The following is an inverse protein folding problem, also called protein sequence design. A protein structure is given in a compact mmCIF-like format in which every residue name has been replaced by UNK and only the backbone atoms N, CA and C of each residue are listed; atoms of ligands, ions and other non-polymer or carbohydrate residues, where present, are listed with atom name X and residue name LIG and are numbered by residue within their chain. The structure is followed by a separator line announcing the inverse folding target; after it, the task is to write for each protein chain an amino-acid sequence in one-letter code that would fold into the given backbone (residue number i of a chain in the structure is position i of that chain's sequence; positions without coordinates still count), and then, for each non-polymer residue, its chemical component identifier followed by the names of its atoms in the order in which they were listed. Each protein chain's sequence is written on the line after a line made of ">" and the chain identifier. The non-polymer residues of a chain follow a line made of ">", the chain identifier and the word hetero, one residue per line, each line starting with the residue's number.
data_IF_435642028168
#
_entry.id   IF_435642028168
#
_cell.length_a   1.000
_cell.length_b   1.000
_cell.length_c   1.000
_cell.angle_alpha   90.00
_cell.angle_beta   90.00
_cell.angle_gamma   90.00
#
_symmetry.space_group_name_H-M   'P 1'
#
loop_
_entity.id
_entity.type
_entity.pdbx_description
1 polymer ?
#
# COMPACT_ATOMS: atom_id res chain seq x y z
N UNK A 1 37.22 34.55 -54.70
CA UNK A 1 37.89 34.07 -54.02
C UNK A 1 37.99 33.71 -52.64
N UNK A 2 37.33 32.27 -52.66
CA UNK A 2 37.42 31.34 -52.70
C UNK A 2 37.87 30.58 -51.21
N UNK A 3 37.64 29.67 -50.58
CA UNK A 3 37.73 29.08 -49.89
C UNK A 3 37.81 29.61 -48.30
N UNK A 4 37.60 29.10 -47.31
CA UNK A 4 37.79 27.32 -46.79
C UNK A 4 36.61 27.50 -45.57
N UNK A 5 35.70 26.06 -45.90
CA UNK A 5 34.77 25.37 -45.35
C UNK A 5 35.56 24.63 -44.23
N UNK A 6 35.07 24.58 -43.03
CA UNK A 6 35.24 23.45 -42.19
C UNK A 6 34.29 23.25 -41.61
N UNK A 7 33.33 22.21 -41.89
CA UNK A 7 32.06 21.23 -41.42
C UNK A 7 32.89 20.71 -40.46
N UNK A 8 32.52 20.90 -39.31
CA UNK A 8 33.18 19.58 -38.25
C UNK A 8 31.66 18.27 -38.20
N UNK A 9 31.91 17.30 -38.44
CA UNK A 9 31.03 15.83 -38.56
C UNK A 9 30.25 16.39 -36.91
N UNK A 10 28.87 15.93 -37.50
CA UNK A 10 28.24 15.42 -36.47
C UNK A 10 27.96 13.81 -36.24
N UNK A 11 28.86 13.55 -35.21
CA UNK A 11 29.14 12.23 -34.42
C UNK A 11 27.27 11.61 -34.78
N UNK A 12 27.47 10.18 -34.99
CA UNK A 12 26.58 9.35 -35.49
C UNK A 12 26.23 8.75 -34.11
N UNK A 13 24.85 9.29 -33.20
CA UNK A 13 24.66 8.50 -31.91
C UNK A 13 23.96 7.41 -32.42
N UNK A 14 24.10 6.00 -32.92
CA UNK A 14 23.31 5.22 -33.21
C UNK A 14 23.21 4.38 -32.14
N UNK A 15 21.62 4.29 -31.08
CA UNK A 15 21.49 3.96 -30.00
C UNK A 15 21.73 1.90 -30.37
N UNK A 16 22.20 1.27 -29.05
CA UNK A 16 22.12 -0.07 -29.80
C UNK A 16 21.10 -1.19 -30.32
N UNK A 17 20.73 -2.02 -30.99
CA UNK A 17 19.78 -2.54 -30.83
C UNK A 17 19.33 -3.73 -29.44
N UNK A 18 18.02 -3.40 -29.21
CA UNK A 18 17.51 -4.63 -28.32
C UNK A 18 17.78 -5.61 -28.98
N UNK A 19 18.42 -6.85 -28.25
CA UNK A 19 18.62 -8.40 -28.45
C UNK A 19 17.75 -8.78 -27.93
N UNK A 20 16.35 -8.66 -28.14
CA UNK A 20 15.22 -10.09 -27.73
C UNK A 20 16.00 -11.37 -27.11
N UNK A 21 16.07 -11.20 -25.94
CA UNK A 21 16.62 -12.77 -24.84
C UNK A 21 15.16 -13.50 -24.84
N UNK A 22 15.13 -14.38 -25.76
CA UNK A 22 14.44 -15.90 -26.27
C UNK A 22 14.61 -16.40 -24.89
N UNK A 23 13.63 -16.77 -23.88
CA UNK A 23 13.82 -17.55 -22.54
C UNK A 23 12.84 -18.85 -23.29
N UNK A 24 14.15 -19.83 -23.60
CA UNK A 24 13.56 -21.45 -23.70
C UNK A 24 13.14 -21.73 -22.48
N UNK A 25 11.70 -22.09 -22.50
CA UNK A 25 11.11 -23.07 -21.77
C UNK A 25 11.24 -24.53 -22.00
N UNK A 26 12.27 -24.93 -21.34
CA UNK A 26 12.03 -26.60 -21.72
C UNK A 26 10.85 -27.52 -20.77
N UNK A 27 10.00 -28.00 -21.62
CA UNK A 27 8.82 -28.87 -20.88
C UNK A 27 9.81 -30.37 -20.36
N UNK A 28 9.58 -30.51 -19.17
CA UNK A 28 9.72 -32.53 -18.92
C UNK A 28 10.12 -32.12 -17.03
N UNK A 29 8.88 -31.59 -16.30
CA UNK A 29 9.06 -32.12 -14.64
C UNK A 29 7.43 -32.74 -14.17
N UNK A 30 8.08 -33.79 -14.16
CA UNK A 30 7.24 -34.75 -13.46
C UNK A 30 6.25 -34.42 -12.48
N UNK A 31 4.90 -34.78 -12.41
CA UNK A 31 3.91 -34.16 -11.22
C UNK A 31 3.51 -35.18 -10.29
N UNK A 32 3.90 -34.13 -8.89
CA UNK A 32 3.94 -35.00 -7.74
C UNK A 32 2.48 -35.95 -7.40
N UNK A 33 2.73 -36.68 -6.83
CA UNK A 33 1.91 -38.00 -6.08
C UNK A 33 0.78 -37.34 -5.06
N UNK A 34 -0.35 -38.07 -5.11
CA UNK A 34 -1.26 -37.66 -4.12
C UNK A 34 -1.46 -38.75 -3.04
N UNK A 35 -1.03 -38.40 -2.12
CA UNK A 35 -1.31 -38.96 -0.85
C UNK A 35 -2.65 -39.95 -0.33
N UNK A 36 -2.32 -41.17 -0.39
CA UNK A 36 -3.79 -42.09 0.28
C UNK A 36 -4.19 -41.55 0.93
N UNK A 37 -6.14 -41.64 0.78
CA UNK A 37 -6.59 -41.77 2.14
C UNK A 37 -6.88 -42.77 3.08
N UNK A 38 -6.55 -42.64 4.83
CA UNK A 38 -6.49 -43.49 5.24
C UNK A 38 -8.01 -43.68 5.55
N UNK A 39 -8.81 -45.03 5.52
CA UNK A 39 -10.33 -45.34 6.24
C UNK A 39 -10.14 -45.20 7.89
N UNK A 40 -10.88 -44.33 8.43
CA UNK A 40 -11.32 -43.90 9.92
C UNK A 40 -12.75 -45.33 9.35
N UNK A 41 -12.00 -46.38 10.57
CA UNK A 41 -13.54 -47.31 11.36
C UNK A 41 -14.54 -46.19 12.04
N UNK A 42 -15.35 -46.99 11.73
CA UNK A 42 -16.77 -46.70 13.04
C UNK A 42 -16.74 -47.29 14.12
N UNK A 43 -16.74 -46.32 14.83
CA UNK A 43 -17.05 -46.82 16.33
C UNK A 43 -18.50 -46.36 16.91
N UNK A 44 -18.99 -47.46 17.47
CA UNK A 44 -20.65 -47.34 17.86
C UNK A 44 -20.80 -46.83 19.14
N UNK A 45 -21.91 -46.10 18.96
CA UNK A 45 -23.00 -45.48 19.40
C UNK A 45 -23.99 -45.41 20.84
N UNK A 46 -23.39 -46.10 21.59
CA UNK A 46 -24.50 -46.30 22.81
C UNK A 46 -23.19 -46.08 24.00
N UNK A 47 -24.01 -44.96 24.78
CA UNK A 47 -23.60 -44.86 25.70
C UNK A 47 -23.86 -43.44 26.53
N UNK A 48 -24.82 -42.25 25.82
CA UNK A 48 -25.16 -41.38 26.95
C UNK A 48 -26.17 -40.95 26.70
N UNK A 49 -27.44 -41.83 27.36
CA UNK A 49 -28.54 -41.37 28.13
C UNK A 49 -28.69 -41.59 29.42
N UNK A 50 -28.42 -40.14 30.21
CA UNK A 50 -28.49 -40.11 31.72
C UNK A 50 -27.65 -38.97 32.38
N UNK A 51 -28.39 -37.63 31.97
CA UNK A 51 -27.96 -36.84 33.20
C UNK A 51 -28.60 -35.32 32.82
N UNK A 52 -29.95 -35.05 32.81
CA UNK A 52 -30.53 -33.91 32.13
C UNK A 52 -31.56 -33.38 33.04
N UNK A 53 -31.57 -33.40 34.01
CA UNK A 53 -32.82 -32.29 34.88
C UNK A 53 -32.71 -32.05 36.34
N UNK A 54 -31.55 -31.42 36.65
CA UNK A 54 -31.55 -30.71 37.76
C UNK A 54 -30.71 -29.44 38.18
N UNK A 55 -30.70 -28.38 37.35
CA UNK A 55 -30.25 -27.51 37.71
C UNK A 55 -30.40 -25.99 36.93
N UNK A 56 -31.92 -25.51 38.26
CA UNK A 56 -32.52 -24.26 37.75
C UNK A 56 -32.65 -23.73 39.28
N UNK A 57 -31.95 -23.07 39.89
CA UNK A 57 -32.41 -22.15 41.05
C UNK A 57 -31.35 -21.25 41.47
N UNK A 58 -31.40 -20.21 41.35
CA UNK A 58 -30.63 -18.71 42.09
C UNK A 58 -28.99 -19.35 42.62
N UNK A 59 -28.22 -19.11 41.61
CA UNK A 59 -26.69 -18.46 42.76
C UNK A 59 -26.68 -16.78 42.26
N UNK A 60 -26.88 -16.52 43.92
CA UNK A 60 -26.60 -15.14 44.17
C UNK A 60 -24.94 -14.99 43.83
N UNK A 61 -24.47 -13.59 43.88
CA UNK A 61 -23.33 -13.15 43.64
C UNK A 61 -22.33 -13.78 45.27
N UNK A 62 -22.47 -14.39 45.75
CA UNK A 62 -21.71 -15.11 46.99
C UNK A 62 -21.05 -16.60 46.13
N UNK A 63 -21.43 -17.04 45.49
CA UNK A 63 -21.33 -17.98 44.82
C UNK A 63 -19.97 -17.90 43.52
N UNK A 64 -19.74 -16.81 43.25
CA UNK A 64 -18.81 -16.24 42.35
C UNK A 64 -17.63 -16.04 43.44
N UNK A 65 -17.59 -15.42 44.55
CA UNK A 65 -16.66 -15.67 45.62
C UNK A 65 -15.99 -16.53 45.83
N UNK A 66 -16.94 -17.29 46.12
CA UNK A 66 -15.99 -18.77 46.87
C UNK A 66 -15.53 -19.51 45.27
N UNK A 67 -16.12 -19.89 44.50
CA UNK A 67 -15.53 -20.25 43.31
C UNK A 67 -14.06 -19.99 42.78
N UNK A 68 -13.89 -18.88 43.02
CA UNK A 68 -12.99 -17.72 42.69
C UNK A 68 -11.88 -18.10 43.99
N UNK A 69 -12.04 -18.33 45.25
CA UNK A 69 -11.29 -18.53 46.17
C UNK A 69 -10.67 -20.08 46.15
N UNK A 70 -11.81 -20.77 45.83
CA UNK A 70 -11.29 -22.07 45.55
C UNK A 70 -10.59 -22.70 44.69
N UNK A 71 -10.46 -21.82 43.28
CA UNK A 71 -9.94 -22.31 42.24
C UNK A 71 -8.48 -21.50 42.53
N UNK A 72 -8.13 -20.04 42.85
CA UNK A 72 -7.08 -20.07 44.12
C UNK A 72 -6.10 -21.31 44.92
N UNK A 73 -7.02 -21.86 45.67
CA UNK A 73 -6.04 -23.12 46.50
C UNK A 73 -6.04 -24.59 46.06
N UNK A 74 -6.72 -24.69 44.66
CA UNK A 74 -6.74 -25.89 44.49
C UNK A 74 -5.31 -25.62 43.42
N UNK A 75 -5.32 -24.92 42.26
CA UNK A 75 -4.59 -24.65 41.35
C UNK A 75 -2.94 -25.13 41.67
N UNK A 76 -2.87 -24.43 42.75
CA UNK A 76 -1.38 -24.70 43.23
C UNK A 76 -0.96 -26.36 43.37
N UNK A 77 -2.27 -27.22 44.19
CA UNK A 77 -1.77 -28.18 44.58
C UNK A 77 -1.79 -29.26 42.92
N UNK A 78 -2.98 -28.95 42.18
CA UNK A 78 -3.18 -30.08 41.23
C UNK A 78 -1.59 -29.77 39.63
N UNK A 79 -1.00 -28.86 40.15
CA UNK A 79 0.58 -28.35 39.36
C UNK A 79 1.53 -29.20 39.42
N UNK A 80 1.30 -29.81 40.93
CA UNK A 80 2.26 -30.34 41.91
C UNK A 80 2.57 -31.89 41.20
N UNK A 81 1.67 -32.20 40.80
CA UNK A 81 1.64 -33.89 40.72
C UNK A 81 1.47 -34.29 38.91
N UNK A 82 2.20 -33.57 38.02
CA UNK A 82 2.46 -34.13 36.63
C UNK A 82 3.00 -32.76 35.97
N UNK A 83 4.41 -33.57 36.09
CA UNK A 83 5.79 -32.40 35.43
C UNK A 83 5.36 -32.51 33.69
N UNK A 84 4.43 -33.78 33.08
CA UNK A 84 3.95 -33.21 31.77
C UNK A 84 3.17 -31.91 31.40
N UNK A 85 2.26 -31.81 32.29
CA UNK A 85 1.27 -31.08 32.39
C UNK A 85 1.83 -28.99 32.08
N UNK A 86 2.69 -29.23 32.99
CA UNK A 86 3.78 -28.34 33.45
C UNK A 86 4.52 -28.10 32.22
N UNK A 87 5.18 -28.99 31.37
CA UNK A 87 5.88 -28.28 29.80
C UNK A 87 4.95 -28.15 29.00
N UNK A 88 3.54 -28.84 28.71
CA UNK A 88 2.71 -28.58 28.04
C UNK A 88 2.02 -26.85 28.18
N UNK A 89 1.98 -26.43 29.27
CA UNK A 89 1.46 -25.13 30.02
C UNK A 89 2.36 -24.59 29.58
N UNK A 90 3.43 -24.57 29.73
CA UNK A 90 4.48 -23.51 29.42
C UNK A 90 5.22 -23.38 27.84
N UNK A 91 4.99 -24.31 27.23
CA UNK A 91 5.07 -24.09 25.92
C UNK A 91 3.84 -23.19 25.00
N UNK A 92 2.35 -23.43 25.81
CA UNK A 92 1.32 -22.99 25.55
C UNK A 92 1.50 -21.35 25.66
N UNK A 93 1.71 -20.99 26.81
CA UNK A 93 1.83 -19.71 26.90
C UNK A 93 3.60 -18.74 26.17
N UNK A 94 4.50 -19.52 25.86
CA UNK A 94 5.45 -18.97 25.22
C UNK A 94 4.69 -19.01 23.81
N UNK A 95 3.89 -19.70 23.35
CA UNK A 95 3.34 -19.38 21.57
C UNK A 95 2.50 -18.37 21.79
N UNK A 96 1.35 -18.27 22.99
CA UNK A 96 0.52 -16.83 22.78
C UNK A 96 1.17 -15.85 22.91
N UNK A 97 2.52 -15.59 23.77
CA UNK A 97 3.29 -14.07 23.74
C UNK A 97 3.67 -13.92 22.41
N UNK A 98 4.27 -14.94 21.42
CA UNK A 98 5.01 -15.00 20.55
C UNK A 98 3.77 -13.87 19.61
N UNK A 99 3.06 -15.08 19.73
CA UNK A 99 2.01 -14.28 18.54
C UNK A 99 1.24 -12.74 18.93
N UNK A 100 1.03 -12.76 20.26
CA UNK A 100 0.67 -11.46 20.54
C UNK A 100 1.64 -10.24 20.50
N UNK A 101 3.44 -10.72 20.31
CA UNK A 101 3.96 -9.34 20.17
C UNK A 101 4.35 -9.53 18.43
N UNK A 102 3.50 -10.25 17.94
CA UNK A 102 4.09 -10.78 16.52
C UNK A 102 2.85 -9.28 15.72
N UNK A 103 1.71 -9.43 16.40
CA UNK A 103 0.25 -8.98 15.61
C UNK A 103 0.96 -7.04 16.38
N UNK A 104 1.22 -6.77 17.56
CA UNK A 104 1.32 -5.45 18.04
C UNK A 104 2.87 -4.90 17.05
N UNK A 105 3.89 -5.29 17.09
CA UNK A 105 4.79 -5.35 15.75
C UNK A 105 4.26 -4.83 14.07
N UNK A 106 3.27 -6.04 13.99
CA UNK A 106 2.71 -5.74 12.57
C UNK A 106 1.36 -4.30 12.68
N UNK A 107 0.46 -4.37 13.76
CA UNK A 107 -0.33 -3.38 14.11
C UNK A 107 0.30 -1.83 13.86
N UNK A 108 1.43 -2.01 14.66
CA UNK A 108 2.23 -0.78 14.44
C UNK A 108 2.71 -0.23 13.12
N UNK A 109 3.70 -1.32 12.41
CA UNK A 109 3.87 -0.91 11.04
C UNK A 109 3.23 -0.72 10.38
N UNK A 110 1.89 -1.34 9.97
CA UNK A 110 0.36 -0.32 9.44
C UNK A 110 0.23 0.99 9.89
N UNK A 111 0.22 1.04 10.99
CA UNK A 111 -0.55 2.53 11.38
C UNK A 111 1.02 3.66 11.40
N UNK A 112 2.21 3.40 11.30
CA UNK A 112 2.71 4.18 10.44
C UNK A 112 3.47 3.95 8.94
N UNK A 113 3.02 3.31 8.12
CA UNK A 113 3.21 2.82 6.81
C UNK A 113 2.01 3.71 6.23
N UNK A 114 0.98 3.43 6.65
CA UNK A 114 -0.28 3.94 5.82
C UNK A 114 -0.49 5.54 5.44
N UNK A 115 0.11 6.36 6.72
CA UNK A 115 0.44 7.65 6.88
C UNK A 115 1.14 8.49 6.01
N UNK A 116 2.40 7.37 6.16
CA UNK A 116 3.17 7.55 5.14
C UNK A 116 2.81 7.51 3.51
N UNK A 117 2.72 6.38 3.12
CA UNK A 117 1.82 5.85 1.61
C UNK A 117 0.86 7.33 1.71
N UNK A 118 -0.08 7.64 2.23
CA UNK A 118 -1.11 8.47 1.96
C UNK A 118 -0.57 9.68 1.95
N UNK A 119 0.36 10.13 3.24
CA UNK A 119 1.16 11.36 2.63
C UNK A 119 1.83 11.56 1.33
N UNK A 120 2.55 10.62 1.19
CA UNK A 120 3.92 10.49 -0.36
C UNK A 120 2.48 10.57 -1.56
N UNK A 121 1.55 9.65 -1.90
CA UNK A 121 0.29 9.70 -2.57
C UNK A 121 -0.20 11.01 -2.86
N UNK A 122 -0.72 11.73 -1.53
CA UNK A 122 -1.67 13.31 -1.69
C UNK A 122 0.03 14.20 -2.38
N UNK A 123 1.04 14.35 -1.68
CA UNK A 123 1.82 15.13 -2.24
C UNK A 123 1.64 14.89 -4.14
N UNK A 124 2.43 13.36 -4.43
CA UNK A 124 2.39 13.25 -6.04
C UNK A 124 1.27 13.76 -6.13
N UNK A 125 -0.62 13.35 -5.88
CA UNK A 125 -1.20 13.87 -6.62
C UNK A 125 -1.54 15.59 -6.37
N UNK A 126 -0.91 16.08 -5.61
CA UNK A 126 -0.45 17.58 -6.00
C UNK A 126 0.40 18.30 -6.79
N UNK A 127 1.10 17.27 -7.22
CA UNK A 127 2.22 17.81 -8.17
C UNK A 127 1.57 18.03 -9.24
N UNK A 128 0.80 16.20 -9.87
CA UNK A 128 0.40 16.22 -11.03
C UNK A 128 -0.59 17.24 -11.40
N UNK A 129 -1.96 17.94 -10.28
CA UNK A 129 -2.75 18.65 -10.45
C UNK A 129 -2.17 20.20 -10.69
N UNK A 130 -1.11 20.07 -10.42
CA UNK A 130 -0.47 21.71 -10.76
C UNK A 130 0.54 21.84 -12.09
N UNK A 131 0.69 20.60 -12.41
CA UNK A 131 1.37 20.28 -13.24
C UNK A 131 0.62 20.47 -14.94
N UNK A 132 -0.58 19.74 -14.56
CA UNK A 132 -1.52 20.70 -16.14
C UNK A 132 -1.74 21.97 -16.15
N UNK A 133 -1.84 23.20 -15.16
CA UNK A 133 -2.13 24.27 -15.87
C UNK A 133 -0.54 24.79 -15.83
N UNK A 134 0.13 24.34 -15.63
CA UNK A 134 2.05 24.76 -15.81
C UNK A 134 2.34 24.26 -17.32
N UNK A 135 1.60 23.08 -18.02
CA UNK A 135 1.89 22.86 -19.08
C UNK A 135 0.98 23.26 -19.77
N UNK A 136 -0.29 23.77 -19.67
CA UNK A 136 -1.11 25.03 -20.22
C UNK A 136 -0.70 26.23 -20.62
N UNK A 137 -0.17 26.99 -19.63
CA UNK A 137 0.63 28.01 -19.43
C UNK A 137 2.32 27.94 -19.66
N UNK A 138 2.88 26.81 -19.97
CA UNK A 138 4.17 26.79 -20.67
C UNK A 138 4.03 28.07 -21.81
N UNK A 139 5.51 28.37 -22.00
CA UNK A 139 6.25 29.44 -22.96
C UNK A 139 7.69 29.21 -23.18
N UNK A 140 8.06 28.87 -23.83
CA UNK A 140 10.04 28.14 -23.83
C UNK A 140 10.43 30.30 -24.08
N UNK A 141 10.03 30.89 -24.39
CA UNK A 141 10.01 32.41 -24.58
C UNK A 141 10.44 33.08 -22.54
N UNK A 142 9.72 32.63 -22.18
CA UNK A 142 8.89 33.10 -20.65
C UNK A 142 10.20 32.28 -19.98
N UNK A 143 10.72 31.37 -20.61
CA UNK A 143 11.34 30.18 -19.57
C UNK A 143 12.95 30.78 -19.28
N UNK A 144 12.80 31.02 -18.20
CA UNK A 144 14.36 31.31 -16.99
C UNK A 144 15.08 30.45 -17.19
N UNK A 145 16.76 30.74 -17.99
CA UNK A 145 17.71 29.97 -17.08
C UNK A 145 18.07 30.30 -16.61
N UNK A 146 18.99 29.37 -15.92
CA UNK A 146 20.59 30.04 -14.92
C UNK A 146 21.18 30.50 -15.33
N UNK A 147 21.12 30.53 -16.35
CA UNK A 147 22.14 31.74 -17.07
C UNK A 147 21.80 33.03 -17.02
N UNK A 148 20.41 33.60 -17.24
CA UNK A 148 20.13 34.77 -17.34
C UNK A 148 19.69 35.66 -15.87
N UNK A 149 19.39 34.69 -14.84
CA UNK A 149 18.89 34.95 -13.37
C UNK A 149 20.20 35.30 -12.97
N UNK A 150 21.77 35.01 -13.44
CA UNK A 150 22.43 36.04 -12.99
C UNK A 150 23.47 36.46 -13.92
N UNK A 151 22.21 37.23 -14.66
CA UNK A 151 23.27 38.28 -15.64
C UNK A 151 24.67 37.57 -15.97
N UNK A 152 24.43 36.61 -16.89
CA UNK A 152 25.41 35.83 -17.39
C UNK A 152 26.61 35.50 -16.89
N UNK A 153 26.76 35.68 -15.53
CA UNK A 153 27.85 35.55 -14.90
C UNK A 153 27.81 34.01 -13.95
N UNK A 154 28.76 33.45 -13.15
CA UNK A 154 28.63 32.38 -12.24
C UNK A 154 28.69 33.18 -10.94
N UNK A 155 27.92 32.74 -10.02
CA UNK A 155 27.91 33.47 -8.99
C UNK A 155 29.35 33.06 -8.13
N UNK A 156 29.82 32.17 -7.88
CA UNK A 156 30.78 31.61 -7.29
C UNK A 156 32.39 32.06 -8.33
N UNK A 157 32.25 32.29 -8.82
CA UNK A 157 33.58 32.54 -10.20
C UNK A 157 33.72 33.32 -10.97
N UNK A 158 32.66 34.64 -11.22
CA UNK A 158 32.41 35.34 -11.73
C UNK A 158 32.91 35.57 -13.41
N UNK A 159 32.82 34.42 -13.60
CA UNK A 159 33.37 34.14 -14.96
C UNK A 159 31.94 34.32 -16.13
N UNK A 160 32.30 34.84 -16.95
CA UNK A 160 31.25 35.10 -17.90
C UNK A 160 30.28 33.73 -18.81
N UNK A 161 29.13 33.31 -18.28
CA UNK A 161 28.42 31.90 -18.75
C UNK A 161 27.90 32.33 -19.93
N UNK A 162 27.82 31.58 -20.72
CA UNK A 162 26.89 31.68 -22.24
C UNK A 162 25.27 31.54 -22.09
N UNK A 163 25.08 32.53 -23.19
CA UNK A 163 23.48 32.26 -23.17
C UNK A 163 22.89 30.90 -23.79
N UNK A 164 23.18 30.03 -22.44
CA UNK A 164 22.06 28.45 -22.55
C UNK A 164 20.67 28.80 -23.68
N UNK A 165 19.90 30.05 -23.10
CA UNK A 165 18.96 29.99 -24.11
C UNK A 165 18.78 29.96 -25.51
N UNK A 166 19.98 30.92 -25.92
CA UNK A 166 20.41 31.19 -27.44
C UNK A 166 20.71 29.28 -28.14
N UNK A 167 21.48 28.58 -27.35
CA UNK A 167 21.50 27.02 -27.55
C UNK A 167 20.48 26.47 -27.65
N UNK A 168 19.68 26.72 -26.72
CA UNK A 168 18.35 26.06 -26.88
C UNK A 168 17.49 26.54 -28.06
N UNK A 169 17.34 27.83 -28.25
CA UNK A 169 16.71 28.40 -29.72
C UNK A 169 17.48 27.54 -30.49
N UNK A 170 18.41 27.75 -31.07
CA UNK A 170 18.80 26.98 -31.74
C UNK A 170 18.61 25.77 -32.32
N UNK A 171 18.80 25.20 -31.56
CA UNK A 171 18.33 23.74 -31.19
C UNK A 171 16.83 23.44 -31.90
N UNK A 172 15.82 23.94 -30.98
CA UNK A 172 14.62 23.84 -31.43
C UNK A 172 14.37 24.66 -32.60
N UNK A 173 14.80 25.72 -33.16
CA UNK A 173 14.96 25.78 -34.61
C UNK A 173 15.34 24.75 -35.42
N UNK A 174 16.42 24.05 -35.28
CA UNK A 174 16.31 22.50 -36.23
C UNK A 174 15.73 21.84 -35.74
N UNK A 175 14.98 21.31 -35.10
CA UNK A 175 13.80 20.16 -34.95
C UNK A 175 12.32 20.73 -35.40
N UNK A 176 12.24 21.95 -35.13
CA UNK A 176 10.72 22.51 -35.51
C UNK A 176 10.50 23.66 -36.41
N UNK A 177 11.93 24.14 -36.87
CA UNK A 177 11.39 24.92 -38.11
C UNK A 177 11.64 24.89 -39.35
N UNK A 178 10.66 25.35 -40.49
CA UNK A 178 10.51 24.79 -41.63
C UNK A 178 11.16 25.75 -42.33
N UNK A 179 11.09 25.53 -44.12
CA UNK A 179 12.10 26.16 -45.22
C UNK A 179 10.53 27.35 -45.36
N UNK A 180 11.32 28.80 -44.99
CA UNK A 180 10.08 29.51 -45.22
C UNK A 180 9.45 30.29 -44.05
N UNK A 181 9.86 29.74 -42.80
CA UNK A 181 9.71 29.97 -41.25
C UNK A 181 9.80 31.51 -41.03
N UNK A 182 9.17 32.35 -40.64
CA UNK A 182 9.52 33.10 -39.70
C UNK A 182 10.13 33.35 -38.43
N UNK A 183 11.05 34.41 -37.71
CA UNK A 183 12.28 34.11 -37.04
C UNK A 183 11.36 32.67 -35.92
N UNK A 184 10.42 33.09 -35.65
CA UNK A 184 9.75 32.39 -33.85
C UNK A 184 8.86 31.64 -34.52
N UNK A 185 8.26 31.07 -35.33
CA UNK A 185 7.27 30.07 -35.41
C UNK A 185 7.59 28.90 -35.22
N UNK A 186 8.97 28.70 -35.28
CA UNK A 186 9.41 27.42 -34.42
C UNK A 186 9.45 26.99 -32.90
N UNK A 187 9.43 28.20 -32.37
CA UNK A 187 8.96 28.29 -31.02
C UNK A 187 7.70 28.02 -30.44
N UNK A 188 6.29 28.51 -31.37
CA UNK A 188 5.30 28.52 -31.24
C UNK A 188 4.69 27.06 -31.38
N UNK A 189 5.09 26.23 -32.81
CA UNK A 189 5.15 25.26 -32.67
C UNK A 189 5.50 24.32 -31.66
N UNK A 190 6.76 24.25 -31.04
CA UNK A 190 7.19 23.41 -29.78
C UNK A 190 6.46 23.88 -28.76
N UNK A 191 6.41 25.38 -28.46
CA UNK A 191 5.01 25.55 -27.26
C UNK A 191 3.66 24.75 -27.54
N UNK A 192 3.14 24.84 -28.73
CA UNK A 192 1.44 24.02 -28.95
C UNK A 192 2.13 22.66 -28.88
N UNK A 193 3.40 21.86 -29.07
CA UNK A 193 3.29 20.49 -28.76
C UNK A 193 3.57 20.05 -27.75
N UNK A 194 4.02 21.23 -26.62
CA UNK A 194 4.22 20.87 -25.35
C UNK A 194 2.89 20.98 -24.61
N UNK A 195 1.72 21.99 -24.74
CA UNK A 195 0.80 22.45 -23.80
C UNK A 195 -0.39 21.43 -24.32
N UNK A 196 -0.06 20.53 -25.95
CA UNK A 196 -1.09 19.55 -26.17
C UNK A 196 -0.33 18.14 -25.75
N UNK A 197 0.44 17.52 -27.09
CA UNK A 197 0.74 16.56 -26.87
C UNK A 197 1.97 15.66 -25.39
N UNK A 198 2.65 16.98 -25.50
CA UNK A 198 3.34 16.33 -23.98
C UNK A 198 2.10 16.31 -22.49
N UNK A 199 1.62 17.30 -22.47
CA UNK A 199 0.30 17.79 -21.24
C UNK A 199 -0.71 15.82 -21.63
N UNK A 200 -0.87 16.09 -23.10
CA UNK A 200 -1.96 14.62 -22.77
C UNK A 200 -1.00 13.73 -22.16
N UNK A 201 0.49 13.13 -23.03
CA UNK A 201 0.90 12.38 -22.57
C UNK A 201 1.19 12.00 -21.13
N UNK A 202 1.65 13.06 -20.69
CA UNK A 202 1.59 13.18 -18.71
C UNK A 202 0.76 12.76 -18.23
N UNK A 203 -0.55 13.22 -18.57
CA UNK A 203 -1.64 13.38 -18.01
C UNK A 203 -2.10 11.99 -18.01
N UNK A 204 -2.19 11.03 -19.13
CA UNK A 204 -2.42 9.51 -19.60
C UNK A 204 -1.06 8.48 -18.78
N UNK A 205 0.10 9.02 -18.36
CA UNK A 205 1.01 8.55 -17.72
C UNK A 205 0.63 9.03 -16.30
N UNK A 206 0.17 9.82 -16.06
CA UNK A 206 -0.66 10.24 -14.28
C UNK A 206 -1.35 9.34 -13.92
N UNK A 207 -2.25 9.06 -14.80
CA UNK A 207 -3.41 8.29 -14.15
C UNK A 207 -3.04 6.83 -14.37
N UNK A 208 -1.81 6.38 -14.70
CA UNK A 208 -0.92 5.17 -14.38
C UNK A 208 -0.13 5.08 -12.75
N UNK A 209 0.00 5.93 -12.75
CA UNK A 209 0.92 6.35 -11.08
C UNK A 209 -0.55 5.98 -10.32
N UNK A 210 -1.42 6.37 -10.43
CA UNK A 210 -2.93 6.01 -9.56
C UNK A 210 -2.60 3.85 -9.28
N UNK A 211 -1.99 3.54 -10.43
CA UNK A 211 -1.95 1.62 -10.26
C UNK A 211 -0.96 1.41 -8.93
N UNK A 212 0.16 1.69 -8.84
CA UNK A 212 1.34 1.50 -7.93
C UNK A 212 -0.03 1.95 -6.36
N UNK A 213 -0.97 2.95 -6.24
CA UNK A 213 -1.94 2.15 -4.79
C UNK A 213 -2.74 1.05 -5.06
N UNK A 214 -3.18 0.80 -6.50
CA UNK A 214 -4.34 -0.24 -6.22
C UNK A 214 -3.39 -1.16 -6.14
N UNK A 215 -1.70 -1.54 -6.64
CA UNK A 215 -1.15 -2.45 -6.51
C UNK A 215 -0.42 -2.74 -5.20
N UNK A 216 -0.31 -1.39 -4.27
CA UNK A 216 -0.14 -1.39 -2.80
C UNK A 216 -1.05 -1.92 -1.78
N UNK A 217 -2.50 -1.36 -2.25
CA UNK A 217 -3.46 -2.20 -1.89
C UNK A 217 -3.71 -3.65 -2.00
N UNK A 218 -3.16 -4.53 -3.04
CA UNK A 218 -3.67 -5.60 -3.40
C UNK A 218 -2.58 -6.79 -2.80
N UNK A 219 -0.94 -5.67 -2.57
CA UNK A 219 -0.52 -6.73 -2.14
C UNK A 219 -0.16 -6.30 -0.69
N UNK A 220 -0.66 -5.39 0.08
CA UNK A 220 -1.16 -5.36 1.61
C UNK A 220 -2.32 -6.18 1.54
N UNK A 221 -3.21 -6.66 0.64
CA UNK A 221 -4.54 -7.60 1.15
C UNK A 221 -3.36 -9.08 0.93
N UNK A 222 -2.64 -9.12 -0.50
CA UNK A 222 -2.29 -10.43 -0.47
C UNK A 222 -1.28 -10.91 1.01
N UNK A 223 -0.68 -9.97 1.68
CA UNK A 223 0.46 -9.97 2.61
C UNK A 223 -0.24 -10.69 3.80
N UNK A 224 -1.60 -9.91 4.21
CA UNK A 224 -2.38 -10.42 5.04
C UNK A 224 -2.88 -11.58 5.08
N UNK A 225 -3.04 -12.09 3.73
CA UNK A 225 -3.93 -13.47 3.58
C UNK A 225 -3.52 -14.56 4.26
N UNK A 226 -2.09 -14.86 4.46
CA UNK A 226 -1.49 -15.89 4.93
C UNK A 226 -2.24 -15.72 6.72
N UNK A 227 -1.65 -14.66 7.19
CA UNK A 227 -2.34 -14.52 8.89
C UNK A 227 -3.71 -15.01 8.87
N UNK A 228 -4.76 -14.36 7.90
CA UNK A 228 -6.29 -14.75 7.87
C UNK A 228 -6.31 -16.52 7.74
N UNK A 229 -5.56 -16.73 6.78
CA UNK A 229 -5.67 -18.55 6.64
C UNK A 229 -5.17 -19.65 8.42
N UNK A 230 -4.02 -18.92 8.64
CA UNK A 230 -3.73 -18.90 9.98
C UNK A 230 -4.70 -18.93 11.02
N UNK A 231 -5.48 -17.93 11.00
CA UNK A 231 -6.31 -17.26 12.31
C UNK A 231 -7.84 -18.65 12.44
N UNK A 232 -8.21 -18.75 10.67
CA UNK A 232 -9.55 -19.49 10.15
C UNK A 232 -8.67 -20.50 10.96
N UNK A 233 -8.13 -21.67 11.04
CA UNK A 233 -7.11 -22.42 10.91
C UNK A 233 -7.23 -23.07 12.76
N UNK A 234 -6.63 -21.82 13.34
CA UNK A 234 -6.77 -21.79 14.87
C UNK A 234 -8.22 -21.28 15.66
N UNK A 235 -9.21 -20.77 15.15
CA UNK A 235 -10.72 -20.97 15.30
C UNK A 235 -11.40 -22.44 14.86
N UNK A 236 -10.82 -23.27 13.67
CA UNK A 236 -10.99 -24.24 13.40
C UNK A 236 -10.53 -25.35 14.92
N UNK A 237 -9.45 -25.41 14.89
CA UNK A 237 -8.96 -25.88 16.12
C UNK A 237 -9.28 -25.96 17.12
N UNK A 238 -9.65 -24.48 17.91
CA UNK A 238 -10.12 -24.40 19.32
C UNK A 238 -11.55 -24.90 19.07
N UNK A 239 -12.11 -24.82 17.97
CA UNK A 239 -13.92 -25.27 17.88
C UNK A 239 -13.83 -26.77 17.90
N UNK A 240 -12.97 -27.50 17.64
CA UNK A 240 -12.48 -29.15 18.10
C UNK A 240 -11.97 -29.05 19.32
N UNK A 241 -11.70 -28.06 20.09
CA UNK A 241 -11.39 -28.71 21.62
C UNK A 241 -12.35 -28.20 22.30
N UNK A 242 -13.50 -27.60 21.93
CA UNK A 242 -14.55 -27.20 22.20
C UNK A 242 -15.40 -27.70 23.22
N UNK A 243 -15.44 -29.48 22.23
CA UNK A 243 -16.64 -30.49 22.60
C UNK A 243 -16.37 -31.00 24.04
N UNK A 244 -15.12 -30.69 24.68
CA UNK A 244 -15.09 -31.27 26.14
C UNK A 244 -15.78 -29.74 27.27
N UNK A 245 -16.12 -28.93 26.45
CA UNK A 245 -16.48 -27.79 27.35
C UNK A 245 -17.81 -27.09 27.10
N UNK A 246 -19.28 -27.28 28.41
CA UNK A 246 -20.10 -26.99 27.99
C UNK A 246 -20.87 -25.64 26.89
N UNK A 247 -21.86 -26.28 26.68
CA UNK A 247 -21.99 -25.18 25.40
C UNK A 247 -22.32 -24.05 25.01
N UNK A 248 -22.37 -23.14 26.24
CA UNK A 248 -22.42 -21.85 26.88
C UNK A 248 -21.53 -20.96 26.95
N UNK A 249 -20.91 -21.80 27.28
CA UNK A 249 -19.10 -20.88 27.83
C UNK A 249 -18.47 -20.75 26.82
N UNK A 250 -18.51 -21.51 25.59
CA UNK A 250 -18.23 -21.96 24.39
C UNK A 250 -18.27 -21.22 23.41
N UNK A 251 -19.41 -20.68 22.91
CA UNK A 251 -20.25 -20.51 22.12
C UNK A 251 -19.99 -18.34 22.58
N UNK A 252 -20.04 -18.45 23.63
CA UNK A 252 -19.75 -16.74 23.96
C UNK A 252 -18.11 -16.48 23.63
N UNK A 253 -17.02 -17.27 24.42
CA UNK A 253 -15.63 -17.50 23.67
C UNK A 253 -15.48 -17.24 22.52
N UNK A 254 -16.22 -18.33 21.81
CA UNK A 254 -15.76 -18.13 19.74
C UNK A 254 -16.55 -16.78 19.70
N UNK A 255 -17.58 -16.49 19.62
CA UNK A 255 -18.16 -14.82 19.14
C UNK A 255 -17.16 -13.84 19.55
N UNK A 256 -16.50 -13.72 21.10
CA UNK A 256 -15.73 -12.67 21.52
C UNK A 256 -14.13 -12.97 20.81
N UNK A 257 -13.69 -14.31 20.07
CA UNK A 257 -12.83 -14.06 19.27
C UNK A 257 -12.76 -13.81 17.93
N UNK A 258 -13.77 -14.20 17.43
CA UNK A 258 -14.78 -13.69 15.89
C UNK A 258 -14.53 -12.28 16.44
N UNK A 259 -15.28 -11.73 16.88
CA UNK A 259 -15.93 -10.62 16.74
C UNK A 259 -14.29 -9.65 17.09
N UNK A 260 -13.58 -9.88 18.09
CA UNK A 260 -12.25 -9.47 18.25
C UNK A 260 -11.35 -9.45 16.80
N UNK A 261 -11.43 -10.73 15.86
CA UNK A 261 -10.23 -10.63 14.90
C UNK A 261 -11.38 -10.57 13.71
N UNK A 262 -12.32 -9.95 13.75
CA UNK A 262 -13.15 -9.48 12.77
C UNK A 262 -13.50 -7.82 12.96
N UNK A 263 -12.96 -7.65 13.80
CA UNK A 263 -13.13 -5.92 14.31
C UNK A 263 -11.45 -5.53 13.75
N UNK A 264 -10.31 -5.82 13.77
CA UNK A 264 -9.24 -6.05 13.41
C UNK A 264 -9.59 -5.77 11.79
N UNK A 265 -9.92 -6.83 11.57
CA UNK A 265 -9.79 -6.92 9.88
C UNK A 265 -10.72 -5.54 9.54
N UNK A 266 -12.03 -5.37 9.71
CA UNK A 266 -12.17 -4.13 9.68
C UNK A 266 -11.93 -2.54 9.63
N UNK A 267 -11.04 -2.93 11.25
CA UNK A 267 -10.21 -1.52 10.99
C UNK A 267 -9.37 -1.51 10.06
N UNK A 268 -8.66 -2.62 9.73
CA UNK A 268 -6.93 -2.44 8.99
C UNK A 268 -7.77 -2.18 7.45
N UNK A 269 -8.96 -3.10 7.08
CA UNK A 269 -9.38 -2.66 5.74
C UNK A 269 -11.02 -2.22 5.13
N UNK A 270 -11.79 -1.79 5.92
CA UNK A 270 -12.95 -0.86 5.63
C UNK A 270 -12.08 0.71 5.96
N UNK A 271 -11.01 0.56 7.36
CA UNK A 271 -10.55 2.23 7.34
C UNK A 271 -9.96 2.77 6.47
N UNK A 272 -9.10 2.11 6.04
CA UNK A 272 -8.32 2.52 4.98
C UNK A 272 -8.61 3.05 3.66
N UNK A 273 -9.70 2.00 3.26
CA UNK A 273 -10.91 2.07 2.21
C UNK A 273 -11.65 3.76 2.21
N UNK A 274 -12.17 3.45 3.09
CA UNK A 274 -13.44 4.40 4.09
C UNK A 274 -12.60 5.88 3.84
N UNK A 275 -11.38 5.53 4.27
CA UNK A 275 -10.57 6.95 4.36
C UNK A 275 -9.89 7.30 3.29
N UNK A 276 -9.77 6.84 1.93
CA UNK A 276 -9.64 6.92 0.50
C UNK A 276 -10.32 7.79 -0.03
N UNK A 277 -11.75 6.65 0.04
CA UNK A 277 -12.91 7.43 -0.15
C UNK A 277 -13.75 8.51 0.35
N UNK A 278 -13.35 8.77 1.99
CA UNK A 278 -13.62 10.40 2.03
C UNK A 278 -12.47 11.25 1.55
N UNK A 279 -10.86 11.43 1.46
CA UNK A 279 -9.85 12.13 0.75
C UNK A 279 -10.77 12.11 -0.54
N UNK A 280 -11.20 11.11 -1.36
CA UNK A 280 -11.45 11.33 -3.06
C UNK A 280 -12.71 12.22 -2.42
N UNK A 281 -13.83 12.28 -1.55
CA UNK A 281 -15.01 13.57 -1.53
C UNK A 281 -14.53 14.64 -0.61
N UNK A 282 -13.20 14.59 -0.17
CA UNK A 282 -12.82 15.67 0.18
C UNK A 282 -11.84 16.46 -0.67
N UNK A 283 -11.15 16.02 -1.35
CA UNK A 283 -10.12 16.91 -2.46
C UNK A 283 -11.73 18.06 -3.51
N UNK A 284 -12.48 17.49 -3.76
CA UNK A 284 -13.61 18.78 -4.30
C UNK A 284 -14.06 19.70 -3.39
N UNK A 285 -14.24 19.26 -2.22
CA UNK A 285 -14.54 20.26 -1.25
C UNK A 285 -13.56 21.39 -0.64
N UNK A 286 -12.37 20.56 -0.78
CA UNK A 286 -11.15 21.59 -0.25
C UNK A 286 -10.94 22.71 -1.75
N UNK A 287 -11.16 22.05 -2.76
CA UNK A 287 -10.57 22.96 -3.96
C UNK A 287 -12.37 24.00 -4.09
N UNK A 288 -13.73 23.70 -4.00
CA UNK A 288 -14.62 24.62 -3.56
C UNK A 288 -13.98 25.94 -2.14
N UNK A 289 -13.44 25.61 -1.42
CA UNK A 289 -13.37 26.30 -0.10
C UNK A 289 -12.14 27.30 -0.90
N UNK A 290 -10.88 26.86 -1.65
CA UNK A 290 -9.77 27.37 -1.95
C UNK A 290 -10.43 28.46 -3.47
N UNK A 291 -11.52 28.08 -3.99
CA UNK A 291 -11.67 29.33 -4.67
C UNK A 291 -12.80 30.02 -4.07
N UNK A 292 -14.21 29.80 -2.84
CA UNK A 292 -14.48 30.93 -1.98
C UNK A 292 -13.50 31.65 -1.28
N UNK A 293 -12.06 31.60 -0.97
CA UNK A 293 -11.28 32.13 -0.28
C UNK A 293 -10.31 33.21 -1.63
N UNK A 294 -10.40 32.90 -2.87
CA UNK A 294 -9.63 33.60 -3.56
C UNK A 294 -10.17 34.64 -4.14
N UNK A 295 -11.92 34.47 -4.00
CA UNK A 295 -13.33 35.12 -4.58
C UNK A 295 -13.33 36.42 -2.95
N UNK A 296 -13.15 36.20 -2.25
CA UNK A 296 -12.60 37.10 -0.98
C UNK A 296 -12.32 38.16 -1.17
N UNK A 297 -10.79 37.68 -1.70
CA UNK A 297 -9.53 38.03 -1.57
C UNK A 297 -9.68 39.09 -2.68
N UNK A 298 -10.65 38.97 -3.76
CA UNK A 298 -10.68 39.94 -5.00
C UNK A 298 -11.65 40.82 -4.94
N UNK A 299 -12.39 41.10 -3.59
CA UNK A 299 -13.84 41.67 -3.44
C UNK A 299 -13.35 42.93 -2.37
N UNK A 300 -11.93 42.66 -1.59
CA UNK A 300 -11.42 43.91 -0.53
C UNK A 300 -10.66 44.43 -1.46
#
# INVERSE_FOLDING_TARGET
>A
MSHFLVAGDPETWSLPSESVVQVDLRPGDPEPRRPETRRSGSLSDEGLRGMGSHWASNSTEADFELSFKTSRTLLPSIAQGNPELKEKGILGLAGFLDKVISMVGFGMLFLAAIPVGCYSALGTLRDIRDLEPQLKQFDVERSECFCCSNDHRHPDTGQKLRCDRRLVFHTLKGWYGEAGDSADEHLKRFNSTVQTSLRDKVLEGADSVIFPIRVVACMTVAACAPWFCDSLAWAKAFCLFQEELGPFSAAWRCLAVVTREWSRFFAVFLFPYALVKLCKLGLPLMAKMSQLKASLLVSC
#
